data_IF_906601985793
#
_entry.id   IF_906601985793
#
_cell.length_a   1.000
_cell.length_b   1.000
_cell.length_c   1.000
_cell.angle_alpha   90.00
_cell.angle_beta   90.00
_cell.angle_gamma   90.00
#
_symmetry.space_group_name_H-M   'P 1'
#
loop_
_entity.id
_entity.type
_entity.pdbx_description
1 polymer ?
#
# COMPACT_ATOMS: atom_id res chain seq x y z
N UNK A 1 -26.52 -94.34 -31.03
CA UNK A 1 -25.46 -94.48 -29.87
C UNK A 1 -25.72 -93.06 -28.56
N UNK A 2 -25.76 -93.60 -27.82
CA UNK A 2 -25.13 -93.49 -26.60
C UNK A 2 -24.41 -92.04 -26.50
N UNK A 3 -24.13 -91.18 -25.70
CA UNK A 3 -24.83 -91.55 -23.96
C UNK A 3 -24.88 -90.23 -23.49
N UNK A 4 -25.55 -89.90 -22.49
CA UNK A 4 -25.80 -89.66 -20.86
C UNK A 4 -24.74 -88.45 -20.30
N UNK A 5 -25.18 -87.59 -19.91
CA UNK A 5 -25.65 -87.62 -18.14
C UNK A 5 -26.55 -86.29 -18.24
N UNK A 6 -27.72 -86.14 -18.05
CA UNK A 6 -28.49 -85.87 -16.49
C UNK A 6 -27.64 -85.56 -15.25
N UNK A 7 -28.65 -84.82 -14.34
CA UNK A 7 -28.68 -84.69 -13.09
C UNK A 7 -28.36 -83.17 -12.91
N UNK A 8 -29.39 -82.13 -12.03
CA UNK A 8 -30.54 -81.63 -11.22
C UNK A 8 -29.62 -81.66 -10.23
N UNK A 9 -30.33 -80.80 -9.19
CA UNK A 9 -30.16 -80.48 -7.88
C UNK A 9 -29.26 -79.41 -7.13
N UNK A 10 -30.00 -77.92 -6.95
CA UNK A 10 -30.45 -77.06 -5.83
C UNK A 10 -29.03 -77.27 -4.84
N UNK A 11 -28.92 -75.93 -4.24
CA UNK A 11 -28.74 -75.42 -2.95
C UNK A 11 -28.11 -74.53 -2.90
N UNK A 12 -28.52 -72.94 -2.69
CA UNK A 12 -28.50 -72.58 -0.88
C UNK A 12 -27.45 -71.53 -0.67
N UNK A 13 -28.18 -70.63 0.06
CA UNK A 13 -27.09 -69.63 1.04
C UNK A 13 -26.44 -68.25 0.59
N UNK A 14 -26.18 -67.11 1.26
CA UNK A 14 -26.61 -66.64 2.17
C UNK A 14 -26.50 -65.15 2.08
N UNK A 15 -27.25 -64.85 3.00
CA UNK A 15 -28.03 -62.96 3.62
C UNK A 15 -26.67 -61.85 3.49
N UNK A 16 -26.37 -61.04 3.23
CA UNK A 16 -26.43 -59.86 4.35
C UNK A 16 -27.34 -58.28 3.87
N UNK A 17 -27.63 -57.57 4.90
CA UNK A 17 -28.45 -56.72 5.27
C UNK A 17 -27.53 -55.79 5.10
N UNK A 18 -27.57 -54.42 4.38
CA UNK A 18 -26.64 -53.14 5.09
C UNK A 18 -27.78 -52.03 4.70
N UNK A 19 -28.37 -51.87 5.31
CA UNK A 19 -28.82 -50.13 5.67
C UNK A 19 -27.57 -49.28 5.71
N UNK A 20 -28.07 -48.59 4.89
CA UNK A 20 -26.84 -47.32 4.78
C UNK A 20 -27.22 -45.83 4.95
N UNK A 21 -27.75 -45.21 5.83
CA UNK A 21 -27.78 -43.90 6.64
C UNK A 21 -28.03 -42.84 5.56
N UNK A 22 -29.29 -42.02 5.79
CA UNK A 22 -28.77 -40.45 4.98
C UNK A 22 -27.73 -40.08 6.00
N UNK A 23 -26.88 -39.74 5.19
CA UNK A 23 -25.66 -38.92 6.23
C UNK A 23 -26.86 -37.84 6.25
N UNK A 24 -26.54 -37.17 7.99
CA UNK A 24 -26.89 -35.94 8.25
C UNK A 24 -25.92 -35.06 7.70
N UNK A 25 -26.81 -33.74 7.11
CA UNK A 25 -26.00 -32.27 6.45
C UNK A 25 -25.15 -31.99 7.43
N UNK A 26 -23.80 -32.28 7.01
CA UNK A 26 -22.66 -31.19 7.51
C UNK A 26 -22.77 -29.93 7.40
N UNK A 27 -23.19 -29.05 8.66
CA UNK A 27 -23.08 -27.64 8.78
C UNK A 27 -21.77 -27.42 7.96
N UNK A 28 -22.38 -25.97 7.19
CA UNK A 28 -20.93 -25.15 6.40
C UNK A 28 -19.68 -25.47 7.38
N UNK A 29 -18.76 -25.97 6.91
CA UNK A 29 -17.29 -25.87 7.24
C UNK A 29 -17.20 -24.54 7.00
N UNK A 30 -16.31 -23.61 8.39
CA UNK A 30 -15.47 -22.39 8.31
C UNK A 30 -14.47 -22.64 7.66
N UNK A 31 -14.17 -22.88 7.15
CA UNK A 31 -12.93 -23.57 6.40
C UNK A 31 -12.78 -24.00 5.08
N UNK A 32 -14.26 -23.97 4.59
CA UNK A 32 -14.54 -24.02 2.50
C UNK A 32 -13.55 -23.65 2.00
N UNK A 33 -13.46 -23.52 0.83
CA UNK A 33 -12.95 -22.83 -0.11
C UNK A 33 -13.49 -21.41 -0.38
N UNK A 34 -12.95 -20.59 0.17
CA UNK A 34 -13.89 -19.10 -0.21
C UNK A 34 -13.79 -18.46 -2.09
N UNK A 35 -14.47 -19.33 -2.52
CA UNK A 35 -14.92 -18.82 -3.67
C UNK A 35 -15.19 -17.45 -4.23
N UNK A 36 -14.40 -16.83 -4.03
CA UNK A 36 -15.09 -15.31 -4.39
C UNK A 36 -13.98 -14.16 -3.70
N UNK A 37 -13.66 -14.69 -3.00
CA UNK A 37 -13.67 -12.92 -1.79
C UNK A 37 -12.48 -12.71 -2.28
N UNK A 38 -12.14 -11.25 -3.11
CA UNK A 38 -10.77 -10.65 -3.58
C UNK A 38 -9.62 -10.89 -2.28
N UNK A 39 -8.35 -11.06 -2.73
CA UNK A 39 -7.62 -11.27 -1.82
C UNK A 39 -7.11 -10.13 -1.11
N UNK A 40 -6.51 -10.15 -0.27
CA UNK A 40 -6.44 -9.17 1.27
C UNK A 40 -5.52 -9.62 2.23
N UNK A 41 -4.61 -8.66 2.31
CA UNK A 41 -4.55 -7.33 1.47
C UNK A 41 -4.35 -7.54 0.76
N UNK A 42 -4.19 -6.01 -0.10
CA UNK A 42 -4.14 -5.41 -1.64
C UNK A 42 -3.00 -5.74 -1.48
N UNK A 43 -2.02 -6.50 -2.48
CA UNK A 43 -0.49 -6.39 -2.48
C UNK A 43 0.03 -5.79 -3.78
N UNK A 44 1.11 -5.09 -3.59
CA UNK A 44 1.50 -4.20 -4.78
C UNK A 44 3.30 -4.95 -5.11
N UNK A 45 3.54 -5.55 -5.70
CA UNK A 45 4.43 -5.74 -6.04
C UNK A 45 6.20 -4.98 -6.83
N UNK A 46 6.96 -5.54 -6.66
CA UNK A 46 7.96 -4.66 -7.98
C UNK A 46 7.64 -5.58 -8.89
N UNK A 47 8.02 -5.11 -10.23
CA UNK A 47 8.27 -4.90 -11.21
C UNK A 47 9.18 -4.66 -12.45
N UNK A 48 10.30 -5.37 -12.80
CA UNK A 48 10.91 -5.37 -13.72
C UNK A 48 11.22 -4.38 -14.44
N UNK A 49 10.09 -4.49 -15.44
CA UNK A 49 9.85 -3.23 -16.60
C UNK A 49 9.63 -2.03 -16.01
N UNK A 50 9.01 -1.99 -14.96
CA UNK A 50 9.02 -0.15 -14.42
C UNK A 50 10.40 0.24 -13.75
N UNK A 51 11.27 -0.75 -13.21
CA UNK A 51 12.50 -0.70 -12.76
C UNK A 51 13.32 -0.27 -13.70
N UNK A 52 13.47 -0.93 -14.69
CA UNK A 52 14.27 -0.84 -16.08
C UNK A 52 14.18 0.63 -16.43
N UNK A 53 12.72 0.59 -16.42
CA UNK A 53 12.19 1.92 -17.53
C UNK A 53 12.47 3.25 -16.29
N UNK A 54 12.81 3.57 -14.58
CA UNK A 54 12.81 3.97 -13.55
C UNK A 54 15.09 4.34 -13.87
N UNK A 55 15.05 3.02 -13.96
CA UNK A 55 16.52 2.97 -14.36
C UNK A 55 17.12 3.44 -15.54
N UNK A 56 16.31 3.59 -16.75
CA UNK A 56 16.42 4.34 -17.40
C UNK A 56 16.63 5.97 -17.53
N UNK A 57 15.58 6.58 -16.73
CA UNK A 57 15.20 7.40 -16.50
C UNK A 57 16.12 8.51 -15.22
N UNK A 58 16.63 7.63 -14.66
CA UNK A 58 17.68 7.98 -13.47
C UNK A 58 18.88 8.14 -14.21
N UNK A 59 19.66 7.03 -14.63
CA UNK A 59 20.83 7.15 -15.94
C UNK A 59 20.72 8.28 -17.02
N UNK A 60 19.25 8.82 -17.29
CA UNK A 60 19.41 10.33 -18.13
C UNK A 60 19.93 12.11 -17.50
N UNK A 61 19.36 11.77 -16.22
CA UNK A 61 19.20 12.51 -15.00
C UNK A 61 20.73 12.71 -15.05
N UNK A 62 21.52 11.58 -14.39
CA UNK A 62 22.59 11.47 -13.93
C UNK A 62 24.08 11.06 -15.03
N UNK A 63 23.70 10.65 -15.78
CA UNK A 63 24.75 10.15 -16.74
C UNK A 63 25.87 9.15 -15.91
N UNK A 64 25.55 8.43 -14.55
CA UNK A 64 26.07 7.60 -13.97
C UNK A 64 25.87 6.00 -14.34
N UNK A 65 26.46 5.26 -14.18
CA UNK A 65 26.68 3.96 -14.18
C UNK A 65 25.40 2.98 -13.61
N UNK A 66 25.12 1.63 -13.66
CA UNK A 66 23.82 1.44 -13.22
C UNK A 66 23.50 0.70 -12.09
N UNK A 67 24.94 0.67 -11.04
CA UNK A 67 25.08 0.27 -9.71
C UNK A 67 24.56 1.58 -8.97
N UNK A 68 25.02 2.44 -9.01
CA UNK A 68 24.76 3.81 -8.16
C UNK A 68 23.33 4.61 -8.56
N UNK A 69 23.03 3.52 -9.47
CA UNK A 69 21.37 4.12 -9.80
C UNK A 69 20.40 3.64 -9.13
N UNK A 70 20.71 1.98 -8.97
CA UNK A 70 20.08 1.24 -7.98
C UNK A 70 19.76 1.69 -6.79
N UNK A 71 20.76 2.81 -6.34
CA UNK A 71 20.99 2.69 -4.68
C UNK A 71 19.87 4.10 -4.70
N UNK A 72 19.36 4.76 -5.27
CA UNK A 72 19.02 5.73 -5.81
C UNK A 72 17.58 5.91 -6.18
N UNK A 73 16.87 4.63 -6.04
CA UNK A 73 15.40 4.27 -6.46
C UNK A 73 14.99 3.70 -5.05
N UNK A 74 13.65 4.20 -5.22
CA UNK A 74 13.30 3.48 -3.18
C UNK A 74 12.71 1.97 -3.94
N UNK A 75 12.94 0.75 -2.56
CA UNK A 75 12.77 -0.40 -3.08
C UNK A 75 11.14 -0.87 -3.54
N UNK A 76 11.15 -1.49 -3.98
CA UNK A 76 9.45 -2.05 -4.66
C UNK A 76 8.88 -0.68 -5.68
N UNK A 77 8.47 0.61 -5.40
CA UNK A 77 7.89 1.51 -6.40
C UNK A 77 8.62 1.76 -7.06
N UNK A 78 10.63 1.61 -7.37
CA UNK A 78 11.16 1.74 -7.93
C UNK A 78 10.90 3.51 -8.43
N UNK A 79 10.90 4.29 -7.12
CA UNK A 79 10.48 5.80 -7.29
C UNK A 79 11.93 6.68 -7.02
N UNK A 80 12.14 7.87 -7.33
CA UNK A 80 13.41 8.33 -7.08
C UNK A 80 13.68 8.65 -5.28
N UNK A 81 14.02 8.10 -4.70
CA UNK A 81 15.23 8.46 -3.33
C UNK A 81 15.70 9.76 -3.56
N UNK A 82 16.75 10.34 -3.98
CA UNK A 82 17.37 11.24 -3.98
C UNK A 82 17.49 11.95 -5.01
N UNK A 83 18.19 13.17 -5.63
CA UNK A 83 19.10 13.49 -6.52
C UNK A 83 20.43 12.92 -6.32
N UNK A 84 21.56 13.13 -7.62
CA UNK A 84 22.66 13.13 -7.32
C UNK A 84 22.88 14.60 -6.61
N UNK A 85 24.05 14.00 -5.92
CA UNK A 85 24.82 15.60 -5.29
C UNK A 85 25.25 16.40 -6.27
N UNK A 86 25.81 15.96 -7.82
CA UNK A 86 26.30 16.63 -8.60
C UNK A 86 25.67 15.80 -9.82
N UNK A 87 24.28 16.49 -10.41
CA UNK A 87 23.84 15.61 -11.39
C UNK A 87 24.71 16.59 -12.69
N UNK A 88 24.95 15.64 -13.89
CA UNK A 88 25.96 15.95 -14.86
C UNK A 88 25.59 16.62 -15.31
N UNK A 89 24.28 17.08 -15.73
CA UNK A 89 23.11 18.11 -16.12
C UNK A 89 22.74 18.60 -15.01
N UNK A 90 22.55 20.12 -15.15
CA UNK A 90 20.84 20.57 -13.90
C UNK A 90 19.98 20.29 -14.20
N UNK A 91 19.15 20.43 -13.44
CA UNK A 91 17.91 20.32 -13.21
C UNK A 91 17.12 21.56 -13.58
N UNK A 92 16.11 21.82 -14.29
CA UNK A 92 15.22 23.39 -14.30
C UNK A 92 13.68 23.04 -13.73
N UNK A 93 12.79 23.58 -13.29
CA UNK A 93 11.55 23.45 -13.81
C UNK A 93 11.35 24.28 -14.74
N UNK A 94 10.79 24.13 -15.60
CA UNK A 94 10.35 24.63 -17.48
C UNK A 94 10.33 25.98 -16.66
N UNK A 95 10.50 26.77 -17.58
CA UNK A 95 10.02 28.14 -17.67
C UNK A 95 8.74 28.29 -18.08
N UNK A 96 7.66 29.01 -17.09
CA UNK A 96 6.16 29.32 -17.56
C UNK A 96 6.59 31.24 -17.50
N UNK A 97 5.50 31.97 -18.54
CA UNK A 97 5.18 33.14 -18.64
C UNK A 97 6.69 33.77 -19.30
N UNK A 98 6.60 34.95 -19.55
CA UNK A 98 7.23 35.97 -20.11
C UNK A 98 8.60 36.64 -19.41
N UNK A 99 8.37 37.13 -18.11
CA UNK A 99 9.23 37.50 -16.97
C UNK A 99 10.19 36.86 -16.44
N UNK A 100 10.88 37.66 -15.81
CA UNK A 100 12.33 36.74 -15.49
C UNK A 100 12.42 35.63 -14.25
N UNK A 101 11.00 36.49 -13.51
CA UNK A 101 10.78 35.30 -12.57
C UNK A 101 9.79 34.92 -12.17
N UNK A 102 8.79 33.60 -12.13
CA UNK A 102 8.17 33.12 -12.20
C UNK A 102 7.23 33.64 -10.80
N UNK A 103 5.61 33.68 -11.19
CA UNK A 103 5.08 34.42 -10.03
C UNK A 103 4.43 32.79 -9.96
N UNK A 104 3.72 32.67 -8.37
CA UNK A 104 3.12 31.93 -7.91
C UNK A 104 2.12 30.57 -9.03
N UNK A 105 1.10 31.37 -9.76
CA UNK A 105 0.54 30.58 -10.49
C UNK A 105 1.20 30.00 -11.59
N UNK A 106 2.47 30.65 -12.28
CA UNK A 106 3.31 30.27 -13.13
C UNK A 106 4.47 29.21 -12.87
N UNK A 107 4.74 29.39 -11.20
CA UNK A 107 5.43 28.13 -10.47
C UNK A 107 4.37 26.99 -10.43
N UNK A 108 3.14 26.91 -9.70
CA UNK A 108 2.27 25.98 -10.35
C UNK A 108 2.65 25.04 -11.21
N UNK A 109 2.16 25.76 -12.41
CA UNK A 109 2.66 25.67 -13.68
C UNK A 109 3.67 24.37 -14.09
N UNK A 110 4.86 25.46 -13.95
CA UNK A 110 5.95 25.03 -14.17
C UNK A 110 6.57 23.60 -13.21
N UNK A 111 5.71 23.46 -11.93
CA UNK A 111 6.08 22.36 -11.32
C UNK A 111 4.78 20.98 -11.76
N UNK A 112 3.91 21.17 -12.54
CA UNK A 112 2.91 20.28 -12.93
C UNK A 112 3.84 20.15 -14.29
N UNK A 113 4.25 20.85 -15.08
CA UNK A 113 5.28 20.48 -16.34
C UNK A 113 6.41 19.42 -16.13
N UNK A 114 6.98 19.78 -15.32
CA UNK A 114 8.02 19.45 -14.22
C UNK A 114 7.70 17.96 -14.10
N UNK A 115 6.52 18.01 -13.29
CA UNK A 115 5.71 16.92 -12.59
C UNK A 115 5.62 15.23 -13.99
N UNK A 116 5.09 16.20 -14.76
CA UNK A 116 4.94 15.06 -16.42
C UNK A 116 5.82 14.59 -17.20
N UNK A 117 6.88 15.85 -16.88
CA UNK A 117 8.22 15.56 -17.83
C UNK A 117 9.26 13.93 -17.23
N UNK A 118 9.01 13.87 -15.64
CA UNK A 118 9.56 13.30 -15.02
C UNK A 118 9.06 12.09 -14.05
N UNK A 119 7.89 11.88 -14.55
CA UNK A 119 6.92 11.19 -14.20
C UNK A 119 6.96 9.79 -14.24
N UNK A 120 8.00 9.21 -14.99
CA UNK A 120 8.35 7.61 -14.59
C UNK A 120 9.56 7.15 -13.62
N UNK A 121 10.57 8.44 -13.38
CA UNK A 121 11.01 8.27 -11.97
C UNK A 121 10.44 9.13 -10.75
N UNK A 122 9.50 10.03 -10.52
CA UNK A 122 8.15 10.38 -9.56
C UNK A 122 7.34 9.15 -9.12
N UNK A 123 6.77 8.38 -10.06
CA UNK A 123 5.64 7.04 -10.05
C UNK A 123 4.58 7.31 -10.06
N UNK A 124 4.12 9.00 -10.70
CA UNK A 124 3.11 9.19 -10.50
C UNK A 124 2.68 10.50 -11.37
N UNK A 125 1.53 11.07 -11.90
CA UNK A 125 1.13 11.44 -13.05
C UNK A 125 0.49 12.79 -12.17
N UNK A 126 0.83 14.22 -13.01
CA UNK A 126 0.35 15.41 -12.50
C UNK A 126 -0.95 15.72 -11.64
N UNK A 127 -1.69 14.79 -12.51
CA UNK A 127 -3.53 14.80 -12.03
C UNK A 127 -3.43 14.49 -11.16
N UNK A 128 -3.01 13.09 -10.41
CA UNK A 128 -2.67 12.21 -9.31
C UNK A 128 -2.07 12.94 -8.21
N UNK A 129 -1.44 14.17 -8.08
CA UNK A 129 -1.11 14.26 -7.35
C UNK A 129 -1.76 15.88 -6.55
N UNK A 130 -1.62 16.03 -5.32
CA UNK A 130 -2.07 17.30 -4.63
C UNK A 130 -1.12 18.11 -4.12
N UNK A 131 -0.74 19.05 -4.46
CA UNK A 131 -0.05 20.29 -3.61
C UNK A 131 -1.14 20.23 -2.92
N UNK A 132 -0.19 19.95 -0.97
CA UNK A 132 -0.34 20.20 0.08
C UNK A 132 0.16 21.42 0.81
N UNK A 133 1.42 21.47 0.46
CA UNK A 133 2.05 22.71 0.47
C UNK A 133 3.62 23.39 -0.02
N UNK A 134 3.75 24.30 0.20
CA UNK A 134 4.58 24.59 0.18
C UNK A 134 5.48 25.79 0.83
N UNK A 135 6.81 25.50 0.80
CA UNK A 135 7.15 26.46 2.05
C UNK A 135 8.69 27.23 1.84
N UNK A 136 8.18 27.95 2.14
CA UNK A 136 9.97 28.88 2.26
C UNK A 136 11.10 28.66 2.79
N UNK A 137 12.45 28.20 2.33
CA UNK A 137 13.27 28.26 3.29
C UNK A 137 14.22 29.20 3.75
N UNK A 138 15.01 29.24 4.77
CA UNK A 138 15.47 30.67 4.69
C UNK A 138 17.14 30.69 4.41
N UNK A 139 17.24 29.60 3.27
CA UNK A 139 18.51 29.89 2.42
C UNK A 139 17.90 30.23 1.20
N UNK A 140 16.37 30.87 0.79
CA UNK A 140 15.52 31.26 -0.30
C UNK A 140 15.39 30.13 -1.27
N UNK A 141 15.57 28.94 -0.97
CA UNK A 141 14.95 27.75 -2.21
C UNK A 141 13.81 27.44 -1.18
N UNK A 142 12.93 26.62 -2.02
CA UNK A 142 11.21 26.32 -2.04
C UNK A 142 11.15 25.21 -1.83
N UNK A 143 10.77 24.74 -1.07
CA UNK A 143 10.33 22.69 -0.95
C UNK A 143 8.61 22.99 -1.32
N UNK A 144 7.99 22.01 -2.05
CA UNK A 144 7.25 21.77 -2.58
C UNK A 144 6.67 20.45 -2.00
N UNK A 145 5.71 19.75 -1.26
CA UNK A 145 5.36 18.78 -1.06
C UNK A 145 4.06 18.32 -1.44
N UNK A 146 3.88 17.10 -2.17
CA UNK A 146 2.28 16.22 -2.26
C UNK A 146 2.14 15.36 -2.13
N UNK A 147 0.78 15.01 -1.91
CA UNK A 147 0.57 13.87 -1.75
C UNK A 147 -0.37 13.34 -2.71
N UNK A 148 -0.52 11.96 -2.80
CA UNK A 148 -1.23 11.17 -4.17
C UNK A 148 -2.45 11.18 -3.75
N UNK A 149 -3.91 11.75 -4.57
CA UNK A 149 -5.36 11.43 -4.68
C UNK A 149 -5.99 10.98 -5.56
N UNK A 150 -5.05 9.24 -5.73
CA UNK A 150 -6.22 8.57 -6.78
C UNK A 150 -7.19 7.46 -5.62
N UNK A 151 -6.63 7.63 -4.40
CA UNK A 151 -7.20 6.90 -3.62
C UNK A 151 -8.63 7.01 -3.20
N UNK A 152 -9.57 6.11 -2.69
CA UNK A 152 -10.75 6.62 -2.25
C UNK A 152 -10.43 7.45 -1.01
N UNK A 153 -9.99 6.55 0.00
CA UNK A 153 -9.88 6.79 1.52
C UNK A 153 -8.22 7.53 1.59
N UNK A 154 -7.78 8.34 2.45
CA UNK A 154 -6.79 9.24 2.62
C UNK A 154 -5.46 8.08 2.77
N UNK A 155 -4.63 8.56 2.13
CA UNK A 155 -3.08 7.63 2.50
C UNK A 155 -2.70 8.42 3.74
N UNK A 156 -2.03 7.15 4.59
CA UNK A 156 -1.19 6.98 5.66
C UNK A 156 -0.22 6.05 5.54
N UNK A 157 1.00 6.00 6.39
CA UNK A 157 2.14 5.60 6.39
C UNK A 157 3.30 6.72 5.48
N UNK A 158 4.39 5.90 5.32
CA UNK A 158 5.66 6.73 4.64
C UNK A 158 5.33 6.64 2.87
N UNK A 159 4.05 6.39 2.42
CA UNK A 159 4.07 6.05 0.95
C UNK A 159 3.08 7.14 0.32
N UNK A 160 3.01 7.46 -1.36
CA UNK A 160 2.27 8.14 -1.59
C UNK A 160 2.50 9.89 -1.73
N UNK A 161 3.58 9.94 -1.12
CA UNK A 161 5.16 11.82 -0.99
C UNK A 161 5.47 11.76 -2.24
N UNK A 162 5.67 12.93 -2.86
CA UNK A 162 6.25 13.14 -3.61
C UNK A 162 7.06 15.25 -3.47
N UNK A 163 8.23 15.08 -2.81
CA UNK A 163 8.70 16.45 -2.75
C UNK A 163 9.94 17.13 -3.65
N UNK A 164 9.57 18.24 -3.71
CA UNK A 164 10.71 18.62 -4.90
C UNK A 164 10.94 20.12 -4.13
N UNK A 165 12.54 19.94 -3.99
CA UNK A 165 13.24 21.33 -3.39
C UNK A 165 13.59 21.96 -5.00
N UNK A 166 13.75 23.35 -4.67
CA UNK A 166 14.13 24.05 -5.77
C UNK A 166 14.38 25.62 -5.76
N UNK A 167 15.14 26.03 -6.38
CA UNK A 167 16.10 27.40 -6.30
C UNK A 167 15.29 28.56 -6.79
N UNK A 168 15.32 29.75 -6.41
CA UNK A 168 14.34 30.93 -6.87
C UNK A 168 14.64 30.89 -8.90
N UNK A 169 16.06 30.37 -8.97
CA UNK A 169 16.45 30.69 -10.43
C UNK A 169 16.28 29.31 -11.52
N UNK A 170 14.66 28.51 -10.81
CA UNK A 170 14.70 27.35 -10.75
C UNK A 170 14.99 26.40 -11.20
N UNK A 171 16.62 25.86 -10.25
CA UNK A 171 17.61 24.87 -10.25
C UNK A 171 16.70 24.27 -9.14
N UNK A 172 16.55 22.47 -9.85
CA UNK A 172 16.03 21.73 -8.89
C UNK A 172 17.23 21.23 -8.30
N UNK A 173 17.16 21.34 -6.81
CA UNK A 173 17.96 20.77 -5.87
C UNK A 173 17.99 19.43 -5.01
N UNK A 174 17.06 18.85 -5.19
CA UNK A 174 16.43 17.67 -4.50
C UNK A 174 14.69 17.25 -5.10
N UNK A 175 14.96 16.01 -4.98
CA UNK A 175 13.71 15.31 -5.16
C UNK A 175 13.34 14.24 -4.52
N UNK A 176 12.39 14.03 -4.03
CA UNK A 176 12.43 12.20 -3.28
C UNK A 176 10.70 12.11 -3.15
N UNK A 177 10.44 10.80 -4.11
CA UNK A 177 9.38 10.20 -4.14
C UNK A 177 9.14 8.91 -3.67
N UNK A 178 8.00 9.04 -2.92
CA UNK A 178 7.52 7.80 -2.31
C UNK A 178 5.97 7.37 -3.04
N UNK A 179 5.59 7.63 -3.96
CA UNK A 179 4.54 7.89 -4.90
C UNK A 179 4.43 5.93 -5.36
N UNK A 180 2.92 5.93 -5.41
CA UNK A 180 2.45 4.31 -5.60
C UNK A 180 2.39 4.52 -7.45
N UNK A 181 3.33 3.63 -7.85
CA UNK A 181 2.94 3.62 -9.47
C UNK A 181 1.74 2.84 -9.62
N UNK A 182 1.22 3.07 -10.49
CA UNK A 182 -0.66 2.27 -10.90
C UNK A 182 -1.51 2.36 -9.46
N UNK A 183 -1.38 3.70 -9.08
CA UNK A 183 -2.44 3.78 -8.03
C UNK A 183 -3.84 3.27 -8.60
N UNK A 184 -3.93 3.85 -9.38
CA UNK A 184 -5.30 3.75 -10.16
C UNK A 184 -5.90 1.93 -10.33
N UNK A 185 -5.15 0.90 -10.65
CA UNK A 185 -5.07 -0.59 -10.17
C UNK A 185 -5.74 -0.72 -8.87
N UNK A 186 -4.40 -0.32 -8.29
CA UNK A 186 -4.58 -0.79 -6.65
C UNK A 186 -5.84 -0.09 -6.22
N UNK A 187 -6.21 1.25 -6.31
CA UNK A 187 -7.73 1.58 -5.63
C UNK A 187 -8.58 0.84 -6.47
N UNK A 188 -8.72 0.47 -7.49
CA UNK A 188 -9.93 -0.53 -8.22
C UNK A 188 -9.95 -1.74 -7.47
N UNK A 189 -8.70 -2.48 -7.05
CA UNK A 189 -8.43 -3.56 -6.08
C UNK A 189 -9.58 -3.61 -4.47
N UNK A 190 -8.68 -2.46 -3.80
CA UNK A 190 -8.84 -2.03 -2.92
C UNK A 190 -11.00 -1.63 -2.48
N UNK A 191 -11.61 -1.20 -3.84
CA UNK A 191 -12.51 -0.54 -3.94
C UNK A 191 -13.39 -2.03 -3.90
N UNK A 192 -13.01 -3.13 -4.63
CA UNK A 192 -13.97 -4.37 -3.85
C UNK A 192 -13.55 -5.15 -3.14
N UNK A 193 -13.28 -4.62 -1.92
CA UNK A 193 -12.80 -5.11 -0.81
C UNK A 193 -13.99 -4.69 0.14
N UNK A 194 -14.52 -5.48 0.65
CA UNK A 194 -15.61 -5.41 1.62
C UNK A 194 -14.91 -4.99 3.21
N UNK A 195 -15.50 -4.04 3.56
CA UNK A 195 -14.92 -3.44 5.08
C UNK A 195 -16.10 -4.68 5.89
N UNK A 196 -15.73 -5.23 6.89
CA UNK A 196 -15.84 -6.20 7.76
C UNK A 196 -16.50 -5.74 9.34
N UNK A 197 -15.67 -4.33 9.45
CA UNK A 197 -15.64 -4.02 10.85
C UNK A 197 -16.25 -3.01 10.97
N UNK A 198 -17.06 -2.51 11.04
CA UNK A 198 -17.72 -1.41 11.89
C UNK A 198 -16.90 0.03 12.43
N UNK A 199 -17.26 1.41 12.69
CA UNK A 199 -16.36 2.02 13.36
C UNK A 199 -16.36 1.44 15.24
N UNK A 200 -17.65 1.65 15.39
CA UNK A 200 -18.03 1.10 16.95
C UNK A 200 -17.96 -0.40 17.22
N UNK A 201 -17.78 -1.47 16.83
CA UNK A 201 -17.05 -2.86 16.38
C UNK A 201 -15.28 -2.45 16.61
N UNK A 202 -14.93 -1.89 16.02
CA UNK A 202 -13.36 -1.49 15.89
C UNK A 202 -13.12 -0.87 17.54
N UNK A 203 -13.82 -0.16 18.10
CA UNK A 203 -13.69 0.40 19.54
C UNK A 203 -13.68 -0.48 20.56
N UNK A 204 -14.66 -1.85 20.19
CA UNK A 204 -14.37 -3.06 21.25
C UNK A 204 -13.68 -3.86 21.11
N UNK A 205 -12.76 -4.01 19.62
CA UNK A 205 -11.85 -5.00 19.21
C UNK A 205 -10.59 -4.63 20.19
N UNK A 206 -10.84 -3.07 19.59
CA UNK A 206 -8.92 -2.12 20.19
C UNK A 206 -8.72 -1.92 21.98
N UNK A 207 -10.23 -2.16 22.85
CA UNK A 207 -10.31 -2.40 23.96
C UNK A 207 -9.80 -3.62 24.51
N UNK A 208 -10.52 -4.92 23.87
CA UNK A 208 -10.36 -5.62 24.48
C UNK A 208 -8.65 -6.18 23.61
N UNK A 209 -7.86 -5.75 22.98
CA UNK A 209 -6.59 -5.82 22.35
C UNK A 209 -5.62 -5.50 23.04
N UNK A 210 -4.23 -6.05 22.72
CA UNK A 210 -3.07 -5.64 23.62
C UNK A 210 -2.22 -4.52 22.22
N UNK A 211 -2.06 -3.43 22.16
CA UNK A 211 -1.57 -2.53 21.69
C UNK A 211 0.04 -2.67 21.65
N UNK A 212 0.91 -3.08 20.65
CA UNK A 212 2.34 -3.66 20.76
C UNK A 212 2.88 -2.12 20.11
N UNK A 213 4.04 -1.38 21.09
CA UNK A 213 4.69 -0.31 20.33
C UNK A 213 5.69 -0.30 21.01
N UNK A 214 6.82 0.53 20.06
CA UNK A 214 8.07 0.88 20.25
C UNK A 214 8.53 2.22 21.12
N UNK A 215 9.21 2.07 21.95
CA UNK A 215 9.46 3.01 22.82
C UNK A 215 10.58 4.23 22.29
N UNK A 216 11.12 5.36 22.79
CA UNK A 216 11.97 6.27 22.04
C UNK A 216 13.30 5.70 22.07
N UNK A 217 13.48 4.57 23.23
CA UNK A 217 14.54 4.36 23.45
C UNK A 217 15.03 2.42 22.70
N UNK A 218 13.94 2.26 21.67
CA UNK A 218 13.62 0.75 20.32
C UNK A 218 13.13 -0.24 21.79
N UNK A 219 12.49 -0.02 22.84
CA UNK A 219 12.24 -0.75 23.50
C UNK A 219 11.08 -1.47 23.13
N UNK A 220 10.49 -2.47 22.72
CA UNK A 220 8.89 -3.50 22.70
C UNK A 220 8.38 -3.40 23.67
N UNK A 221 6.98 -2.60 24.01
CA UNK A 221 6.33 -2.46 24.93
C UNK A 221 4.95 -2.81 24.50
N UNK A 222 3.76 -2.95 25.53
CA UNK A 222 2.66 -2.69 25.38
C UNK A 222 1.91 -2.03 26.52
N UNK A 223 0.43 -2.10 25.73
CA UNK A 223 -0.30 -1.35 26.45
C UNK A 223 -2.07 -1.77 26.19
N UNK A 224 -2.59 -1.91 27.04
CA UNK A 224 -4.05 -1.76 26.96
C UNK A 224 -4.78 -1.04 27.06
N UNK A 225 -6.13 -0.23 26.40
CA UNK A 225 -6.60 0.89 26.60
C UNK A 225 -7.35 0.83 28.10
N UNK A 226 -7.93 1.26 28.62
CA UNK A 226 -8.60 1.22 29.89
C UNK A 226 -10.02 1.41 29.60
N UNK A 227 -10.40 0.70 29.99
CA UNK A 227 -12.22 0.08 29.56
C UNK A 227 -13.32 1.62 29.42
N UNK A 228 -12.77 2.63 30.54
CA UNK A 228 -13.23 4.29 30.72
C UNK A 228 -12.60 5.25 29.83
N UNK A 229 -11.56 4.63 28.50
CA UNK A 229 -11.56 5.56 27.75
C UNK A 229 -12.25 5.91 26.63
N UNK A 230 -12.12 7.40 26.83
CA UNK A 230 -13.02 7.85 25.61
C UNK A 230 -12.13 7.41 24.08
N UNK A 231 -12.87 6.63 23.26
CA UNK A 231 -11.83 5.99 21.77
C UNK A 231 -13.02 6.74 20.47
N UNK A 232 -12.94 7.60 19.88
CA UNK A 232 -13.68 7.65 18.81
C UNK A 232 -12.17 7.87 17.68
N UNK A 233 -12.98 6.62 16.73
CA UNK A 233 -11.96 6.52 15.63
C UNK A 233 -12.49 7.53 14.29
N UNK A 234 -11.29 7.75 13.81
CA UNK A 234 -11.52 8.89 13.03
C UNK A 234 -12.48 9.15 11.56
N UNK A 235 -11.39 7.91 11.29
CA UNK A 235 -12.09 7.99 9.75
C UNK A 235 -11.61 6.56 9.07
N UNK A 236 -11.74 6.08 8.19
CA UNK A 236 -10.83 5.12 7.25
C UNK A 236 -9.90 5.37 6.16
N UNK A 237 -8.83 5.03 6.45
CA UNK A 237 -8.00 5.53 5.51
C UNK A 237 -7.07 3.92 4.72
N UNK A 238 -6.53 4.06 3.57
CA UNK A 238 -5.50 3.05 3.34
C UNK A 238 -3.95 3.11 3.81
N UNK A 239 -3.74 2.01 4.79
CA UNK A 239 -2.90 2.03 5.61
C UNK A 239 -1.60 1.29 4.30
N UNK A 240 -0.32 1.77 4.30
CA UNK A 240 0.61 0.92 3.58
C UNK A 240 1.70 0.74 4.19
N UNK A 241 2.07 -0.53 4.12
CA UNK A 241 3.22 -1.07 4.47
C UNK A 241 4.27 -2.14 3.67
N UNK A 242 5.52 -2.72 3.69
CA UNK A 242 6.07 -3.30 3.64
C UNK A 242 5.52 -4.63 4.23
N UNK A 243 5.60 -5.66 2.85
CA UNK A 243 4.84 -7.42 3.41
C UNK A 243 5.54 -7.91 4.06
N UNK A 244 5.31 -8.44 5.01
CA UNK A 244 6.32 -9.23 6.38
C UNK A 244 6.51 -10.47 5.24
N UNK A 245 5.46 -11.11 4.32
CA UNK A 245 6.03 -12.30 4.33
C UNK A 245 6.22 -12.08 2.71
N UNK A 246 6.00 -10.83 2.02
CA UNK A 246 7.07 -10.52 0.68
C UNK A 246 8.22 -9.32 0.53
N UNK A 247 9.34 -9.46 1.15
CA UNK A 247 10.54 -8.78 0.99
C UNK A 247 10.35 -7.17 -0.26
N UNK A 248 9.76 -8.26 -1.61
CA UNK A 248 9.58 -7.41 -2.48
C UNK A 248 8.29 -7.06 -2.87
N UNK A 249 7.15 -6.69 -1.74
CA UNK A 249 6.19 -6.27 -2.35
C UNK A 249 5.75 -5.37 -0.91
N UNK A 250 4.72 -4.37 -0.93
CA UNK A 250 3.59 -3.38 -0.43
C UNK A 250 2.75 -3.91 -0.17
N UNK A 251 2.18 -3.89 0.96
CA UNK A 251 0.52 -4.35 1.61
C UNK A 251 -0.43 -3.08 1.77
N UNK A 252 -1.52 -3.15 0.96
CA UNK A 252 -2.12 -1.79 1.32
C UNK A 252 -3.43 -2.40 2.50
N UNK A 253 -3.77 -2.09 3.12
CA UNK A 253 -4.79 -1.71 4.24
C UNK A 253 -5.72 -1.27 4.25
N UNK A 254 -7.28 -1.53 4.84
CA UNK A 254 -8.18 -0.56 4.91
C UNK A 254 -7.94 -0.40 6.14
N UNK A 255 -8.25 0.49 6.89
CA UNK A 255 -7.46 0.51 8.36
C UNK A 255 -8.74 1.76 9.04
N UNK A 256 -9.36 1.94 10.02
CA UNK A 256 -9.76 2.59 10.93
C UNK A 256 -8.21 3.38 11.67
N UNK A 257 -8.65 4.73 11.44
CA UNK A 257 -7.49 6.02 11.87
C UNK A 257 -8.06 6.28 13.25
N UNK A 258 -7.26 5.59 14.68
CA UNK A 258 -8.20 5.64 16.00
C UNK A 258 -7.23 6.74 16.62
N UNK A 259 -7.28 7.93 16.84
CA UNK A 259 -6.20 8.33 17.79
C UNK A 259 -6.77 8.69 18.99
N UNK A 260 -5.74 8.11 20.23
CA UNK A 260 -5.60 7.49 21.57
C UNK A 260 -5.15 8.91 22.45
N UNK A 261 -5.91 9.23 23.52
CA UNK A 261 -5.59 10.71 24.24
C UNK A 261 -5.02 9.51 25.54
N UNK A 262 -4.19 10.12 25.96
CA UNK A 262 -3.84 9.91 27.48
C UNK A 262 -2.93 8.52 27.17
N UNK A 263 -2.49 7.94 26.20
CA UNK A 263 -1.88 6.74 25.98
C UNK A 263 -0.39 6.66 25.61
N UNK A 264 0.50 5.84 25.84
CA UNK A 264 1.97 6.05 25.02
C UNK A 264 1.89 6.24 24.14
N UNK A 265 0.92 5.78 22.81
CA UNK A 265 0.81 5.96 21.57
C UNK A 265 -0.28 6.62 21.13
N UNK A 266 -0.17 7.62 20.04
CA UNK A 266 -1.03 8.77 19.60
C UNK A 266 -2.00 8.47 19.11
N UNK A 267 -1.74 7.33 17.92
CA UNK A 267 -2.85 6.75 16.84
C UNK A 267 -2.81 5.53 16.64
N UNK A 268 -3.39 4.33 17.08
CA UNK A 268 -3.56 3.33 16.43
C UNK A 268 -4.70 2.73 14.92
N UNK A 269 -3.46 1.81 14.11
CA UNK A 269 -4.01 1.88 13.11
C UNK A 269 -4.94 0.02 13.41
N UNK A 270 -5.94 0.27 13.11
CA UNK A 270 -6.38 -0.93 12.85
C UNK A 270 -7.52 -1.54 11.66
N UNK A 271 -6.96 -2.55 11.18
CA UNK A 271 -7.23 -3.13 10.18
C UNK A 271 -8.94 -3.37 9.94
N UNK A 272 -9.59 -3.02 8.82
CA UNK A 272 -11.12 -3.17 8.83
C UNK A 272 -11.59 -4.17 8.15
N UNK A 273 -10.78 -4.66 8.08
CA UNK A 273 -11.68 -6.22 7.33
C UNK A 273 -10.59 -7.40 8.38
N UNK A 274 -9.83 -7.92 9.00
CA UNK A 274 -9.23 -8.97 9.82
C UNK A 274 -9.02 -8.06 11.30
N UNK A 275 -9.49 -7.49 11.70
CA UNK A 275 -9.50 -6.51 12.51
C UNK A 275 -8.01 -6.68 13.48
N UNK A 276 -6.88 -6.70 12.85
CA UNK A 276 -5.54 -6.33 13.59
C UNK A 276 -5.54 -5.03 13.66
N UNK A 277 -4.16 -5.01 14.80
CA UNK A 277 -3.37 -3.83 15.08
C UNK A 277 -2.32 -3.83 13.81
N UNK A 278 -2.07 -2.99 12.87
CA UNK A 278 -1.53 -3.11 12.02
C UNK A 278 -0.13 -1.84 12.25
N UNK A 279 -0.38 -0.64 12.60
CA UNK A 279 0.56 0.35 12.93
C UNK A 279 -0.33 0.78 14.48
N UNK A 280 0.73 1.72 15.15
CA UNK A 280 1.07 2.59 15.96
C UNK A 280 1.64 3.76 15.83
#
# INVERSE_FOLDING_TARGET
MRKQTAGSVILLLACALFTGSCAPLQPPSATGPHGNEPPYPVLFTDDSHRTEAALAAVTRLTQATTSQTIERLQPITATIESLPPNPATPLYLPKVGAAAVMNEEETRESLRRFIRDWRDVIGSEPAKLSLVERLDQPDGSKVANYEQRPFRYPIRGNYGKFQIRFATDRHVLNMISTCIPDADRIQTALAAITVRLKAEDAIKQLKESEIKYTDPQGNKLSFRAPAASDINPRELVVYILPSKDRPDALEFHLAWEIPLTNAPVKTVYLDAVNGEIIAT
#
